data_IF_656806934145
#
_entry.id   IF_656806934145
#
_cell.length_a   1.000
_cell.length_b   1.000
_cell.length_c   1.000
_cell.angle_alpha   90.00
_cell.angle_beta   90.00
_cell.angle_gamma   90.00
#
_symmetry.space_group_name_H-M   'P 1'
#
loop_
_entity.id
_entity.type
_entity.pdbx_description
1 polymer ?
#
# COMPACT_ATOMS: atom_id res chain seq x y z
N UNK A 1 8.42 -23.17 -19.99
CA UNK A 1 8.20 -21.85 -20.96
C UNK A 1 6.36 -22.05 -20.89
N UNK A 2 5.02 -21.57 -20.91
CA UNK A 2 4.16 -21.75 -20.88
C UNK A 2 3.18 -20.02 -21.34
N UNK A 3 3.11 -19.59 -22.56
CA UNK A 3 1.97 -18.78 -22.44
C UNK A 3 0.39 -18.94 -21.95
N UNK A 4 0.28 -18.50 -21.12
CA UNK A 4 -1.21 -18.92 -20.27
C UNK A 4 -2.50 -18.31 -20.98
N UNK A 5 -2.13 -16.79 -21.19
CA UNK A 5 -3.34 -15.64 -22.34
C UNK A 5 -2.36 -14.65 -22.95
N UNK A 6 -3.34 -14.15 -24.15
CA UNK A 6 -3.04 -13.05 -24.46
C UNK A 6 -4.12 -12.40 -24.51
N UNK A 7 -3.86 -10.77 -24.61
CA UNK A 7 -4.73 -10.23 -25.13
C UNK A 7 -4.37 -9.07 -25.88
N UNK A 8 -5.05 -8.68 -26.97
CA UNK A 8 -4.21 -7.84 -28.26
C UNK A 8 -4.98 -6.81 -28.62
N UNK A 9 -4.60 -5.64 -28.90
CA UNK A 9 -5.26 -4.40 -29.42
C UNK A 9 -4.24 -4.65 -30.82
N UNK A 10 -4.68 -4.97 -32.21
CA UNK A 10 -4.08 -5.35 -33.07
C UNK A 10 -3.64 -3.51 -33.60
N UNK A 11 -2.37 -3.69 -33.81
CA UNK A 11 -1.52 -2.38 -34.39
C UNK A 11 -1.26 -1.32 -33.24
N UNK A 12 -1.50 -1.82 -31.96
CA UNK A 12 -1.41 -0.71 -30.98
C UNK A 12 -0.51 -1.56 -29.89
N UNK A 13 -1.24 -2.38 -29.24
CA UNK A 13 -0.75 -3.42 -28.15
C UNK A 13 -0.57 -4.50 -27.68
N UNK A 14 -0.28 -5.41 -27.52
CA UNK A 14 -0.44 -7.08 -26.46
C UNK A 14 0.00 -7.24 -25.42
N UNK A 15 -0.79 -7.47 -24.35
CA UNK A 15 -0.12 -7.98 -23.25
C UNK A 15 -0.11 -9.83 -23.44
N UNK A 16 0.65 -10.22 -22.61
CA UNK A 16 0.99 -12.02 -23.14
C UNK A 16 1.44 -12.41 -21.21
N UNK A 17 0.30 -13.09 -20.85
CA UNK A 17 0.73 -13.91 -19.91
C UNK A 17 1.80 -15.04 -19.55
N UNK A 18 2.67 -15.09 -19.20
CA UNK A 18 3.51 -16.30 -19.65
C UNK A 18 3.79 -16.77 -17.70
N UNK A 19 4.27 -18.13 -17.99
CA UNK A 19 4.72 -18.93 -16.51
C UNK A 19 5.26 -20.29 -17.12
N UNK A 20 6.43 -20.16 -15.96
CA UNK A 20 7.31 -20.97 -16.19
C UNK A 20 7.21 -22.82 -15.20
N UNK A 21 7.31 -23.60 -15.66
CA UNK A 21 7.41 -25.12 -14.96
C UNK A 21 8.01 -24.96 -13.82
N UNK A 22 9.35 -24.74 -14.38
CA UNK A 22 10.44 -24.43 -13.77
C UNK A 22 10.44 -23.43 -12.60
N UNK A 23 10.69 -23.29 -11.05
CA UNK A 23 10.52 -22.37 -10.58
C UNK A 23 11.67 -21.51 -10.43
N UNK A 24 12.74 -22.04 -10.56
CA UNK A 24 14.19 -21.22 -10.95
C UNK A 24 13.98 -20.57 -12.42
N UNK A 25 13.04 -20.67 -13.00
CA UNK A 25 13.55 -19.76 -14.44
C UNK A 25 12.36 -18.54 -13.97
N UNK A 26 12.68 -17.15 -14.29
CA UNK A 26 12.01 -16.17 -14.34
C UNK A 26 11.62 -16.34 -15.95
N UNK A 27 10.36 -16.48 -15.71
CA UNK A 27 9.49 -16.44 -17.37
C UNK A 27 9.33 -14.98 -17.99
N UNK A 28 9.21 -13.98 -17.21
CA UNK A 28 9.12 -12.66 -18.37
C UNK A 28 10.72 -12.20 -18.58
N UNK A 29 11.89 -12.55 -17.36
CA UNK A 29 13.52 -12.11 -18.14
C UNK A 29 13.43 -13.14 -19.50
N UNK A 30 12.75 -14.56 -19.12
CA UNK A 30 13.54 -15.32 -20.46
C UNK A 30 13.13 -14.80 -21.94
N UNK A 31 11.74 -14.30 -21.65
CA UNK A 31 10.60 -13.87 -23.03
C UNK A 31 11.37 -12.65 -23.13
N UNK A 32 11.33 -11.70 -22.84
CA UNK A 32 12.20 -9.92 -22.70
C UNK A 32 13.31 -10.20 -23.24
N UNK A 33 14.44 -10.99 -22.30
CA UNK A 33 15.57 -11.09 -22.42
C UNK A 33 16.72 -9.68 -21.81
N UNK A 34 17.75 -10.38 -22.56
CA UNK A 34 18.89 -9.28 -21.53
C UNK A 34 18.32 -7.69 -22.84
N UNK A 35 18.56 -6.51 -21.89
CA UNK A 35 18.05 -5.41 -22.22
C UNK A 35 16.81 -5.15 -23.71
N UNK A 36 15.84 -6.46 -23.63
CA UNK A 36 14.99 -6.21 -24.16
C UNK A 36 15.06 -7.23 -25.82
N UNK A 37 16.24 -7.87 -26.13
CA UNK A 37 16.59 -8.27 -27.15
C UNK A 37 15.78 -8.95 -27.57
N UNK A 38 15.18 -9.90 -26.80
CA UNK A 38 14.10 -11.07 -27.66
C UNK A 38 12.12 -10.31 -28.03
N UNK A 39 12.21 -9.07 -26.87
CA UNK A 39 10.97 -8.77 -27.28
C UNK A 39 11.08 -7.41 -28.02
N UNK A 40 11.89 -7.04 -28.29
CA UNK A 40 12.17 -6.04 -29.58
C UNK A 40 12.08 -6.92 -31.03
N UNK A 41 12.41 -7.85 -31.41
CA UNK A 41 12.77 -8.46 -32.17
C UNK A 41 10.58 -8.48 -33.07
N UNK A 42 9.71 -9.10 -32.22
CA UNK A 42 8.65 -9.32 -31.77
C UNK A 42 7.98 -8.07 -32.13
N UNK A 43 8.39 -7.19 -31.39
CA UNK A 43 7.84 -5.68 -31.48
C UNK A 43 8.29 -4.69 -33.32
N UNK A 44 9.14 -5.55 -33.54
CA UNK A 44 9.49 -5.68 -35.16
C UNK A 44 9.00 -5.90 -36.38
N UNK A 45 9.04 -6.68 -35.92
CA UNK A 45 7.93 -7.88 -36.72
C UNK A 45 6.88 -7.52 -36.90
N UNK A 46 6.09 -7.02 -35.60
CA UNK A 46 4.60 -6.46 -35.45
C UNK A 46 4.65 -5.06 -36.03
N UNK A 47 5.27 -4.48 -36.50
CA UNK A 47 5.51 -3.18 -36.83
C UNK A 47 4.82 -2.04 -35.69
N UNK A 48 5.56 -2.33 -35.01
CA UNK A 48 6.20 -1.29 -33.77
C UNK A 48 5.23 -1.93 -33.01
N UNK A 49 3.96 -2.35 -32.83
CA UNK A 49 3.13 -2.82 -31.83
C UNK A 49 3.63 -3.22 -30.02
N UNK A 50 3.41 -2.26 -29.34
CA UNK A 50 3.67 -2.58 -28.05
C UNK A 50 3.68 -3.64 -27.37
N UNK A 51 4.17 -4.66 -27.20
CA UNK A 51 4.41 -6.47 -26.34
C UNK A 51 4.93 -6.21 -24.96
N UNK A 52 3.81 -5.80 -24.17
CA UNK A 52 4.11 -6.18 -22.70
C UNK A 52 3.98 -7.62 -22.07
N UNK A 53 4.74 -8.17 -21.81
CA UNK A 53 5.36 -10.13 -21.11
C UNK A 53 5.01 -9.30 -19.97
N UNK A 54 3.97 -10.46 -19.17
CA UNK A 54 3.57 -10.14 -18.05
C UNK A 54 3.15 -11.89 -16.99
N UNK A 55 3.69 -11.88 -16.34
CA UNK A 55 4.12 -12.85 -14.79
C UNK A 55 2.46 -13.21 -14.76
N UNK A 56 2.79 -14.27 -14.97
CA UNK A 56 0.98 -15.44 -14.72
C UNK A 56 1.23 -15.22 -13.61
N UNK A 57 0.00 -15.57 -12.74
CA UNK A 57 -0.39 -16.10 -11.03
C UNK A 57 -0.98 -16.34 -10.76
N UNK A 58 -1.31 -18.43 -9.89
CA UNK A 58 -2.44 -18.41 -10.21
C UNK A 58 -3.77 -17.34 -9.11
N UNK A 59 -3.25 -16.56 -8.09
CA UNK A 59 -3.76 -15.60 -7.58
C UNK A 59 -3.83 -14.45 -8.43
N UNK A 60 -5.79 -14.42 -8.59
CA UNK A 60 -6.50 -13.49 -9.34
C UNK A 60 -5.48 -12.05 -8.32
N UNK A 61 -5.89 -11.62 -7.91
CA UNK A 61 -5.34 -10.65 -7.19
C UNK A 61 -3.19 -10.10 -7.61
N UNK A 62 -2.60 -11.08 -7.39
CA UNK A 62 -1.20 -10.84 -8.34
C UNK A 62 -1.15 -10.87 -9.66
N UNK A 63 -1.74 -11.77 -10.20
CA UNK A 63 -2.23 -11.56 -11.55
C UNK A 63 -2.63 -9.95 -12.37
N UNK A 64 -3.59 -9.86 -11.59
CA UNK A 64 -4.47 -8.07 -12.33
C UNK A 64 -3.28 -7.24 -11.56
N UNK A 65 -2.55 -7.09 -10.79
CA UNK A 65 -1.38 -6.45 -9.92
C UNK A 65 -0.19 -6.50 -11.58
N UNK A 66 0.11 -7.56 -11.45
CA UNK A 66 1.22 -7.67 -12.75
C UNK A 66 0.58 -7.42 -14.07
N UNK A 67 -0.40 -7.38 -14.33
CA UNK A 67 -1.45 -7.14 -15.79
C UNK A 67 -1.10 -5.63 -15.54
N UNK A 68 -1.24 -4.83 -14.58
CA UNK A 68 -1.36 -3.49 -14.85
C UNK A 68 -0.37 -2.53 -14.38
N UNK A 69 1.14 -3.42 -14.28
CA UNK A 69 2.46 -2.32 -13.74
C UNK A 69 2.17 -2.05 -15.31
N UNK A 70 3.19 -1.11 -15.04
CA UNK A 70 3.99 0.13 -13.86
C UNK A 70 3.50 0.52 -12.79
N UNK A 71 1.63 0.95 -12.98
CA UNK A 71 1.05 1.60 -12.01
C UNK A 71 1.07 0.83 -11.02
N UNK A 72 1.03 1.56 -9.56
CA UNK A 72 1.29 1.49 -8.54
C UNK A 72 -0.37 1.07 -8.11
N UNK A 73 -1.07 0.26 -7.32
CA UNK A 73 -1.97 0.28 -6.38
C UNK A 73 -2.44 -0.14 -5.55
N UNK A 74 -3.16 0.68 -5.04
CA UNK A 74 -3.68 0.79 -3.22
C UNK A 74 -4.32 -0.41 -2.71
N UNK A 75 -5.02 -0.74 -3.59
CA UNK A 75 -5.82 -1.47 -2.99
C UNK A 75 -6.81 -2.27 -3.97
N UNK A 76 -7.28 -3.55 -3.84
CA UNK A 76 -7.55 -5.19 -4.77
C UNK A 76 -8.67 -5.21 -4.16
N UNK A 77 -10.00 -5.09 -4.56
CA UNK A 77 -11.27 -5.93 -3.74
C UNK A 77 -11.85 -6.79 -5.32
N UNK A 78 -12.14 -8.20 -4.48
CA UNK A 78 -12.33 -9.38 -6.11
C UNK A 78 -13.83 -9.68 -5.27
N UNK A 79 -14.24 -9.68 -6.09
CA UNK A 79 -16.09 -10.03 -6.16
C UNK A 79 -16.21 -11.46 -6.78
N UNK A 80 -16.08 -12.79 -6.73
CA UNK A 80 -15.93 -13.66 -7.44
C UNK A 80 -17.25 -13.94 -8.12
N UNK A 81 -18.39 -13.73 -7.45
CA UNK A 81 -20.04 -13.74 -7.80
C UNK A 81 -19.82 -13.19 -8.94
N UNK A 82 -19.31 -12.09 -9.31
CA UNK A 82 -19.93 -11.01 -10.55
C UNK A 82 -18.44 -11.11 -11.17
N UNK A 83 -17.52 -11.58 -10.89
CA UNK A 83 -16.21 -11.86 -11.66
C UNK A 83 -15.92 -10.30 -12.00
N UNK A 84 -15.92 -9.93 -11.28
CA UNK A 84 -15.21 -7.91 -11.08
C UNK A 84 -14.16 -7.93 -9.93
N UNK A 85 -13.29 -6.99 -10.74
CA UNK A 85 -12.27 -6.61 -9.57
C UNK A 85 -12.64 -5.24 -9.17
N UNK A 86 -12.55 -4.59 -8.45
CA UNK A 86 -12.41 -3.15 -8.08
C UNK A 86 -10.97 -2.96 -7.39
N UNK A 87 -10.30 -1.75 -8.06
CA UNK A 87 -9.43 -1.59 -7.94
C UNK A 87 -9.06 -0.07 -7.77
N UNK A 88 -8.35 0.37 -6.11
CA UNK A 88 -8.08 1.52 -6.19
C UNK A 88 -6.77 2.10 -6.33
N UNK A 89 -6.26 3.28 -6.91
CA UNK A 89 -5.13 3.70 -7.45
C UNK A 89 -5.03 5.08 -6.80
N UNK A 90 -3.69 5.65 -6.08
CA UNK A 90 -3.27 7.10 -6.32
C UNK A 90 -4.02 7.79 -7.59
N UNK A 91 -3.95 9.16 -7.63
CA UNK A 91 -4.29 10.16 -8.37
C UNK A 91 -3.71 10.22 -9.30
N UNK A 92 -2.11 10.46 -9.08
CA UNK A 92 -0.97 10.59 -10.01
C UNK A 92 -0.40 9.09 -11.05
N UNK A 93 -1.39 7.92 -10.30
CA UNK A 93 -1.24 6.74 -11.10
C UNK A 93 -2.53 6.30 -11.89
N UNK A 94 -3.85 6.69 -11.52
CA UNK A 94 -4.46 6.68 -12.11
C UNK A 94 -4.88 6.87 -13.64
N UNK A 95 -4.29 7.76 -14.68
CA UNK A 95 -4.60 8.18 -15.03
C UNK A 95 -3.27 6.96 -16.59
N UNK A 96 -2.35 6.40 -15.72
CA UNK A 96 -1.26 5.60 -16.25
C UNK A 96 -2.17 3.98 -15.81
N UNK A 97 -2.35 3.97 -15.13
CA UNK A 97 -3.65 2.55 -15.04
C UNK A 97 -4.69 2.16 -15.74
N UNK A 98 -5.33 3.17 -16.34
CA UNK A 98 -6.46 3.47 -16.93
C UNK A 98 -5.73 2.92 -19.03
N UNK A 99 -4.76 4.18 -19.12
CA UNK A 99 -4.22 4.24 -20.43
C UNK A 99 -5.00 5.25 -21.12
N UNK A 100 -4.65 5.17 -22.11
CA UNK A 100 -4.62 6.05 -23.41
C UNK A 100 -5.92 5.28 -24.18
N UNK A 101 -7.14 6.33 -23.75
CA UNK A 101 -8.49 5.92 -24.15
C UNK A 101 -8.99 4.41 -23.30
N UNK A 102 -8.67 4.41 -22.19
CA UNK A 102 -8.75 2.93 -21.06
C UNK A 102 -8.26 1.74 -21.98
N UNK A 103 -7.26 1.67 -22.95
CA UNK A 103 -6.41 0.46 -23.13
C UNK A 103 -5.99 -0.29 -22.40
N UNK A 104 -5.11 -0.18 -21.44
CA UNK A 104 -4.68 -0.61 -20.25
C UNK A 104 -5.29 -1.77 -19.28
N UNK A 105 -6.89 -0.94 -19.02
CA UNK A 105 -7.41 -1.29 -18.55
C UNK A 105 -8.34 -2.44 -19.07
N UNK A 106 -8.69 -2.22 -19.84
CA UNK A 106 -9.12 -2.88 -21.05
C UNK A 106 -8.68 -4.33 -21.46
N UNK A 107 -7.57 -4.10 -21.78
CA UNK A 107 -6.16 -5.01 -22.18
C UNK A 107 -5.84 -5.85 -20.68
N UNK A 108 -5.88 -5.65 -19.68
CA UNK A 108 -6.09 -6.52 -18.47
C UNK A 108 -7.20 -6.93 -18.22
N UNK A 109 -8.49 -6.56 -18.54
CA UNK A 109 -9.36 -7.43 -18.06
C UNK A 109 -9.86 -8.42 -19.03
N UNK A 110 -9.66 -7.70 -20.51
CA UNK A 110 -9.70 -9.13 -21.44
C UNK A 110 -8.21 -10.74 -21.20
N UNK A 111 -7.20 -10.15 -20.93
CA UNK A 111 -5.87 -11.14 -20.22
C UNK A 111 -6.94 -12.00 -19.14
N UNK A 112 -7.61 -11.20 -18.07
CA UNK A 112 -7.97 -12.01 -16.65
C UNK A 112 -8.59 -12.39 -17.01
N UNK A 113 -9.71 -12.39 -18.14
CA UNK A 113 -10.89 -12.88 -17.96
C UNK A 113 -11.79 -12.46 -16.85
N UNK A 114 -11.64 -11.31 -15.87
CA UNK A 114 -12.03 -10.75 -14.88
C UNK A 114 -12.38 -8.89 -15.33
N UNK A 115 -13.83 -8.65 -14.71
CA UNK A 115 -14.30 -7.02 -15.35
C UNK A 115 -12.94 -6.16 -14.35
N UNK A 116 -12.63 -5.29 -14.67
CA UNK A 116 -11.79 -4.19 -13.87
C UNK A 116 -12.11 -2.79 -14.07
N UNK A 117 -12.63 -2.55 -12.79
CA UNK A 117 -12.73 -1.14 -12.33
C UNK A 117 -11.93 -0.29 -11.83
N UNK A 118 -11.67 0.13 -12.40
CA UNK A 118 -10.30 0.98 -11.96
C UNK A 118 -10.61 2.61 -10.76
N UNK A 119 -11.20 3.07 -9.77
CA UNK A 119 -11.51 3.77 -8.75
C UNK A 119 -10.25 4.96 -8.71
N UNK A 120 -10.36 6.04 -8.60
CA UNK A 120 -9.61 6.98 -7.82
C UNK A 120 -9.66 6.47 -6.18
N UNK A 121 -8.42 5.88 -5.49
CA UNK A 121 -8.37 5.62 -4.09
C UNK A 121 -9.06 7.35 -3.12
N UNK A 122 -10.31 7.49 -3.40
CA UNK A 122 -11.09 8.57 -2.03
C UNK A 122 -9.97 8.47 -1.15
N UNK A 123 -9.53 9.66 -0.46
CA UNK A 123 -8.34 9.81 0.51
C UNK A 123 -9.49 8.74 1.64
N UNK A 124 -9.88 7.88 1.62
CA UNK A 124 -10.04 6.55 2.56
C UNK A 124 -8.43 6.45 2.92
N UNK A 125 -8.23 6.67 3.89
CA UNK A 125 -6.88 6.51 4.29
C UNK A 125 -6.65 4.86 4.61
N UNK A 126 -6.34 4.36 3.83
CA UNK A 126 -5.58 3.38 3.58
C UNK A 126 -5.19 2.96 5.17
N UNK A 127 -5.28 1.19 6.29
CA UNK A 127 -4.80 0.88 7.48
C UNK A 127 -4.07 2.56 8.07
N UNK A 128 -4.81 3.49 8.06
CA UNK A 128 -4.26 4.47 8.25
C UNK A 128 -2.76 4.46 9.21
N UNK A 129 -1.97 4.66 8.67
CA UNK A 129 -0.59 5.52 9.44
C UNK A 129 -1.37 5.96 10.37
N UNK A 130 -1.66 6.15 11.61
CA UNK A 130 -2.35 6.83 12.23
C UNK A 130 -1.72 8.05 12.19
N UNK A 131 -2.47 9.15 11.66
CA UNK A 131 -1.78 10.31 11.55
C UNK A 131 -1.06 10.71 12.91
N UNK A 132 0.15 11.05 12.40
CA UNK A 132 1.02 11.27 13.37
C UNK A 132 0.75 12.20 14.88
N UNK A 133 -0.15 13.50 14.33
CA UNK A 133 -1.22 13.84 14.93
C UNK A 133 -2.39 13.07 16.01
N UNK A 134 -2.69 11.97 15.31
CA UNK A 134 -4.39 11.58 15.81
C UNK A 134 -3.79 10.83 16.67
N UNK A 135 -2.74 9.73 16.70
CA UNK A 135 -2.16 9.18 17.40
C UNK A 135 -1.76 9.88 18.50
N UNK A 136 -1.20 11.09 18.72
CA UNK A 136 -0.53 11.98 19.44
C UNK A 136 -1.58 12.29 20.40
N UNK A 137 -2.81 12.92 19.77
CA UNK A 137 -3.92 13.47 20.52
C UNK A 137 -4.77 12.12 21.06
N UNK A 138 -4.95 10.93 20.63
CA UNK A 138 -5.44 9.34 21.12
C UNK A 138 -4.31 9.49 22.87
N UNK A 139 -3.40 9.50 22.32
CA UNK A 139 -2.16 9.12 23.75
C UNK A 139 -2.62 10.46 24.74
N UNK A 140 -2.31 11.51 24.33
CA UNK A 140 -3.13 13.15 25.16
C UNK A 140 -4.18 13.03 25.87
N UNK A 141 -5.39 11.72 25.45
CA UNK A 141 -6.89 11.83 25.75
C UNK A 141 -6.69 10.46 26.70
N UNK A 142 -5.89 9.90 26.56
CA UNK A 142 -5.55 8.46 27.20
C UNK A 142 -4.89 8.79 28.20
N UNK A 143 -3.87 9.52 28.14
CA UNK A 143 -2.90 9.75 29.43
C UNK A 143 -3.60 10.50 30.70
N UNK A 144 -4.51 11.55 29.83
CA UNK A 144 -5.21 12.91 30.68
C UNK A 144 -6.26 11.88 31.47
N UNK A 145 -6.81 11.07 31.23
CA UNK A 145 -8.13 10.04 31.51
C UNK A 145 -7.35 9.47 32.50
N UNK A 146 -6.55 8.67 32.24
CA UNK A 146 -5.86 7.56 32.54
C UNK A 146 -5.05 8.16 34.21
N UNK A 147 -4.14 9.27 34.21
CA UNK A 147 -3.55 10.08 35.25
C UNK A 147 -4.52 10.99 35.98
N UNK A 148 -5.57 11.23 35.54
CA UNK A 148 -6.19 12.50 36.02
C UNK A 148 -5.90 13.63 35.72
N UNK A 149 -5.19 14.01 34.82
CA UNK A 149 -4.45 15.37 34.51
C UNK A 149 -5.36 16.38 33.54
N UNK A 150 -4.70 17.21 33.19
CA UNK A 150 -5.21 18.60 32.52
C UNK A 150 -4.79 18.17 31.45
N UNK A 151 -5.73 18.72 30.15
CA UNK A 151 -5.06 18.01 28.89
C UNK A 151 -3.74 18.60 28.35
N UNK A 152 -3.40 19.81 28.87
CA UNK A 152 -2.02 20.64 28.58
C UNK A 152 -1.13 19.61 29.29
N UNK A 153 -0.92 19.20 30.28
CA UNK A 153 0.13 18.34 31.29
C UNK A 153 -0.46 17.20 30.28
N UNK A 154 -1.40 16.65 30.39
CA UNK A 154 -1.13 15.33 29.06
C UNK A 154 -0.31 15.43 27.49
N UNK A 155 -0.05 16.95 27.32
CA UNK A 155 0.42 16.99 25.83
C UNK A 155 1.71 17.27 26.26
N UNK A 156 2.03 17.58 27.22
CA UNK A 156 3.50 18.12 27.63
C UNK A 156 4.15 16.24 27.97
N UNK A 157 3.84 15.53 28.18
CA UNK A 157 4.26 14.37 28.54
C UNK A 157 4.42 13.40 27.26
N UNK A 158 3.08 14.03 26.34
CA UNK A 158 3.58 12.73 25.05
C UNK A 158 4.44 13.74 24.22
N UNK A 159 4.75 15.21 24.09
CA UNK A 159 5.57 16.24 23.36
C UNK A 159 7.00 15.45 23.80
N UNK A 160 7.30 14.93 24.84
CA UNK A 160 8.25 14.80 25.78
C UNK A 160 8.38 12.93 25.66
N UNK A 161 7.61 11.95 24.45
CA UNK A 161 7.96 11.21 24.60
C UNK A 161 7.25 10.00 25.50
N UNK A 162 6.20 10.26 26.85
CA UNK A 162 5.72 9.82 27.43
C UNK A 162 4.09 9.24 26.62
N UNK A 163 4.08 8.68 25.66
CA UNK A 163 2.91 8.30 25.32
C UNK A 163 1.98 7.20 25.50
N UNK A 164 2.03 6.81 26.53
CA UNK A 164 1.26 5.63 27.91
C UNK A 164 1.92 5.21 29.00
N UNK A 165 0.64 5.01 29.36
CA UNK A 165 1.18 4.87 31.18
C UNK A 165 2.47 3.97 31.94
N UNK A 166 2.54 3.02 30.95
CA UNK A 166 3.82 2.45 31.37
C UNK A 166 5.06 3.16 31.42
N UNK A 167 4.72 3.71 30.54
CA UNK A 167 6.60 4.70 30.28
C UNK A 167 6.62 5.97 31.23
N UNK A 168 5.43 6.48 31.52
CA UNK A 168 5.04 7.57 33.33
C UNK A 168 5.92 7.04 34.21
N UNK A 169 5.27 5.86 34.33
CA UNK A 169 5.92 4.68 35.43
C UNK A 169 6.99 4.06 35.73
N UNK A 170 8.16 3.79 34.53
CA UNK A 170 9.21 3.39 34.54
C UNK A 170 10.12 4.77 34.32
N UNK A 171 9.06 5.92 34.17
CA UNK A 171 10.28 7.12 34.61
C UNK A 171 10.59 7.88 35.35
N UNK A 172 12.47 8.38 35.20
CA UNK A 172 12.74 8.99 36.90
C UNK A 172 11.84 10.20 36.85
N UNK A 173 11.73 10.25 38.21
CA UNK A 173 10.93 11.61 38.71
C UNK A 173 11.59 12.83 38.36
N UNK A 174 12.86 13.39 38.14
CA UNK A 174 13.82 14.06 37.56
C UNK A 174 13.16 14.36 36.13
N UNK A 175 13.13 13.65 35.78
CA UNK A 175 12.79 13.63 34.09
C UNK A 175 11.58 14.21 34.17
N UNK A 176 10.39 13.76 34.64
CA UNK A 176 9.03 14.39 34.56
C UNK A 176 9.14 15.85 35.17
N UNK A 177 9.89 16.15 36.54
CA UNK A 177 9.93 17.03 36.90
C UNK A 177 10.52 18.06 35.97
N UNK A 178 11.34 18.20 35.31
CA UNK A 178 11.80 18.59 34.23
C UNK A 178 11.01 19.82 33.31
N UNK A 179 9.67 19.18 33.25
CA UNK A 179 8.98 19.43 31.88
C UNK A 179 7.96 20.37 32.68
N UNK A 180 7.80 21.51 31.82
CA UNK A 180 6.88 22.64 31.92
C UNK A 180 5.31 21.93 32.52
N UNK A 181 5.05 22.83 33.67
CA UNK A 181 3.70 22.16 34.26
C UNK A 181 4.03 21.67 35.29
N UNK A 182 5.29 21.04 35.74
CA UNK A 182 5.50 19.65 36.70
C UNK A 182 6.38 20.11 37.67
N UNK A 183 6.66 19.51 38.78
CA UNK A 183 7.50 19.92 39.62
C UNK A 183 7.44 18.14 40.50
N UNK A 184 8.61 18.45 41.76
CA UNK A 184 8.64 17.23 42.10
C UNK A 184 7.82 16.15 42.78
N UNK A 185 7.03 17.27 43.14
CA UNK A 185 5.66 16.85 44.18
C UNK A 185 5.02 16.40 42.98
N UNK A 186 4.38 17.10 41.97
CA UNK A 186 2.91 16.51 40.90
C UNK A 186 3.74 15.00 40.30
N UNK A 187 5.03 15.33 40.14
CA UNK A 187 5.89 13.95 39.07
C UNK A 187 5.84 12.70 39.65
N UNK A 188 5.80 12.58 41.16
CA UNK A 188 6.20 11.63 42.11
C UNK A 188 4.74 11.23 42.38
N UNK A 189 3.49 11.78 42.35
CA UNK A 189 2.28 11.59 42.08
C UNK A 189 1.81 11.26 41.43
N UNK A 190 1.85 11.61 39.89
CA UNK A 190 1.79 11.25 38.90
C UNK A 190 2.35 9.74 38.26
N UNK A 191 3.55 8.81 38.81
CA UNK A 191 4.03 8.12 39.08
C UNK A 191 3.52 7.42 39.96
N UNK A 192 3.29 7.56 41.26
CA UNK A 192 2.33 6.41 42.22
C UNK A 192 1.05 6.08 41.67
N UNK A 193 0.31 7.27 40.92
CA UNK A 193 -0.89 6.86 40.29
C UNK A 193 -1.00 5.77 38.41
N UNK A 194 0.67 6.02 38.15
CA UNK A 194 1.06 5.34 36.45
C UNK A 194 1.19 3.73 37.29
N UNK A 195 1.71 3.80 38.10
CA UNK A 195 2.31 2.09 38.95
C UNK A 195 1.12 1.58 39.41
N UNK A 196 -0.51 2.62 39.73
CA UNK A 196 -1.01 1.05 40.10
C UNK A 196 -2.15 0.94 39.08
N UNK A 197 -1.81 1.36 37.79
CA UNK A 197 -2.68 0.87 36.52
C UNK A 197 -1.82 0.26 35.40
#
# INVERSE_FOLDING_TARGET
MQIKAIAREAGYRTKIAVASTDPKVDPVGACVGVKGSRVKIIVREMAGEKVDIIHWDPDIRKFVENALKPAKLTSIVVNEAKKSIKIEVPEDQLSLSIGKKGQNARLASKLTGWKIDIVKAENVAGPAEPNFEEQRQNAVDALAAALSLDADLAKELVFNGFVNVAMVAAADVDDIAALEGFDHASAEAIKAIAATK
#
